data_IF_177733457583
#
_entry.id   IF_177733457583
#
_cell.length_a   1.000
_cell.length_b   1.000
_cell.length_c   1.000
_cell.angle_alpha   90.00
_cell.angle_beta   90.00
_cell.angle_gamma   90.00
#
_symmetry.space_group_name_H-M   'P 1'
#
loop_
_entity.id
_entity.type
_entity.pdbx_description
1 polymer ?
#
# COMPACT_ATOMS: atom_id res chain seq x y z
N UNK A 1 -2.60 -26.85 62.40
CA UNK A 1 -1.61 -26.39 61.29
C UNK A 1 -2.32 -26.99 59.76
N UNK A 2 -2.79 -28.50 59.67
CA UNK A 2 -3.31 -29.06 59.39
C UNK A 2 -4.67 -28.54 58.42
N UNK A 3 -5.46 -28.15 59.22
CA UNK A 3 -6.71 -27.62 59.83
C UNK A 3 -7.06 -26.47 58.80
N UNK A 4 -5.99 -25.18 58.76
CA UNK A 4 -5.57 -23.85 58.04
C UNK A 4 -5.37 -24.07 57.07
N UNK A 5 -4.16 -25.00 56.62
CA UNK A 5 -4.08 -24.96 54.55
C UNK A 5 -5.33 -25.51 53.88
N UNK A 6 -5.94 -26.58 54.36
CA UNK A 6 -7.49 -26.92 54.45
C UNK A 6 -8.01 -25.76 53.47
N UNK A 7 -8.20 -25.02 54.66
CA UNK A 7 -9.38 -24.39 54.58
C UNK A 7 -8.53 -22.91 53.62
N UNK A 8 -8.10 -23.01 53.77
CA UNK A 8 -7.22 -21.74 52.53
C UNK A 8 -7.32 -22.25 50.86
N UNK A 9 -6.58 -23.56 50.85
CA UNK A 9 -7.10 -24.52 50.03
C UNK A 9 -8.55 -24.00 49.36
N UNK A 10 -9.49 -24.33 49.80
CA UNK A 10 -10.97 -24.30 49.64
C UNK A 10 -11.20 -23.09 49.44
N UNK A 11 -10.98 -22.04 49.90
CA UNK A 11 -11.30 -20.20 49.59
C UNK A 11 -10.84 -20.15 48.39
N UNK A 12 -9.40 -20.41 48.42
CA UNK A 12 -8.58 -19.92 46.65
C UNK A 12 -9.53 -21.08 45.50
N UNK A 13 -9.50 -21.92 45.73
CA UNK A 13 -9.98 -22.76 44.81
C UNK A 13 -11.94 -22.26 44.55
N UNK A 14 -12.48 -21.31 45.37
CA UNK A 14 -13.70 -21.35 45.01
C UNK A 14 -13.47 -19.66 44.02
N UNK A 15 -12.58 -18.81 44.91
CA UNK A 15 -12.40 -17.41 44.14
C UNK A 15 -11.50 -17.71 42.46
N UNK A 16 -11.16 -18.51 42.49
CA UNK A 16 -9.94 -18.28 41.34
C UNK A 16 -10.48 -18.38 39.93
N UNK A 17 -11.64 -19.15 39.35
CA UNK A 17 -12.29 -19.28 38.33
C UNK A 17 -13.14 -17.46 38.15
N UNK A 18 -13.73 -16.65 39.34
CA UNK A 18 -13.68 -15.49 39.22
C UNK A 18 -12.68 -15.06 39.02
N UNK A 19 -11.48 -14.45 39.55
CA UNK A 19 -10.48 -13.45 39.37
C UNK A 19 -9.97 -14.05 38.05
N UNK A 20 -9.87 -15.30 37.30
CA UNK A 20 -9.67 -15.51 35.75
C UNK A 20 -10.24 -14.81 34.74
N UNK A 21 -12.12 -15.52 35.25
CA UNK A 21 -13.01 -14.57 33.87
C UNK A 21 -12.95 -13.15 33.95
N UNK A 22 -12.23 -12.57 35.00
CA UNK A 22 -12.35 -10.59 35.27
C UNK A 22 -10.78 -10.44 34.67
N UNK A 23 -9.83 -11.12 34.53
CA UNK A 23 -8.39 -10.65 33.87
C UNK A 23 -8.25 -11.05 32.43
N UNK A 24 -9.20 -12.13 32.55
CA UNK A 24 -8.83 -12.56 30.67
C UNK A 24 -9.44 -11.16 29.84
N UNK A 25 -10.47 -11.03 30.63
CA UNK A 25 -11.00 -9.80 29.49
C UNK A 25 -10.13 -8.47 29.67
N UNK A 26 -9.73 -8.36 30.66
CA UNK A 26 -9.25 -7.02 31.24
C UNK A 26 -7.82 -7.22 30.15
N UNK A 27 -7.08 -8.28 29.82
CA UNK A 27 -6.31 -8.52 29.54
C UNK A 27 -5.89 -8.47 27.84
N UNK A 28 -7.69 -8.75 27.53
CA UNK A 28 -7.56 -8.55 26.08
C UNK A 28 -7.79 -7.17 25.69
N UNK A 29 -8.82 -6.47 26.36
CA UNK A 29 -9.15 -4.98 26.34
C UNK A 29 -7.57 -4.25 26.24
N UNK A 30 -6.74 -4.73 27.12
CA UNK A 30 -5.27 -3.81 26.83
C UNK A 30 -4.53 -4.37 25.87
N UNK A 31 -4.51 -5.68 25.66
CA UNK A 31 -3.62 -5.85 24.54
C UNK A 31 -4.28 -5.50 23.06
N UNK A 32 -5.75 -5.49 23.45
CA UNK A 32 -6.42 -4.41 22.22
C UNK A 32 -6.05 -2.77 21.84
N UNK A 33 -5.87 -2.58 22.94
CA UNK A 33 -5.36 -1.06 23.58
C UNK A 33 -4.29 -0.82 22.74
N UNK A 34 -3.39 -1.42 23.18
CA UNK A 34 -1.96 -1.75 22.85
C UNK A 34 -1.94 -1.57 21.71
N UNK A 35 -2.34 -2.67 20.98
CA UNK A 35 -2.12 -3.18 19.60
C UNK A 35 -2.72 -2.31 18.77
N UNK A 36 -3.42 -0.89 18.93
CA UNK A 36 -4.59 -0.11 18.25
C UNK A 36 -3.34 0.45 17.55
N UNK A 37 -2.91 -0.30 15.92
CA UNK A 37 -2.09 0.30 14.97
C UNK A 37 -2.31 1.93 15.03
N UNK A 38 -1.65 2.80 15.14
CA UNK A 38 -1.89 3.99 14.00
C UNK A 38 -2.29 3.90 12.81
N UNK A 39 -3.34 4.13 11.96
CA UNK A 39 -3.24 4.35 10.79
C UNK A 39 -2.96 4.91 10.05
N UNK A 40 -2.36 5.07 8.88
CA UNK A 40 -1.57 6.25 8.47
C UNK A 40 -2.46 6.45 7.17
N UNK A 41 -2.32 7.78 6.98
CA UNK A 41 -3.28 8.54 6.18
C UNK A 41 -2.47 8.72 4.36
N UNK A 42 -2.92 8.10 3.36
CA UNK A 42 -2.78 8.18 1.54
C UNK A 42 -3.35 9.53 1.28
N UNK A 43 -2.96 10.30 1.54
CA UNK A 43 -3.74 11.24 0.20
C UNK A 43 -3.70 10.87 -1.68
N UNK A 44 -4.56 10.54 -2.65
CA UNK A 44 -4.19 10.40 -3.58
C UNK A 44 -5.24 11.92 -4.17
N UNK A 45 -4.43 12.01 -6.17
CA UNK A 45 -5.57 13.13 -6.58
C UNK A 45 -7.09 12.93 -6.21
N UNK A 46 -7.61 14.62 -5.94
CA UNK A 46 -9.33 14.41 -5.77
C UNK A 46 -9.27 14.76 -4.51
N UNK A 47 -8.42 14.59 -3.27
CA UNK A 47 -8.83 14.39 -1.99
C UNK A 47 -8.94 13.20 -1.72
N UNK A 48 -8.87 12.25 -2.35
CA UNK A 48 -9.38 10.89 -2.08
C UNK A 48 -8.12 10.74 -0.75
N UNK A 49 -8.54 10.26 0.17
CA UNK A 49 -7.67 9.78 1.70
C UNK A 49 -7.80 8.43 1.93
N UNK A 50 -7.29 7.75 2.05
CA UNK A 50 -7.19 6.32 2.15
C UNK A 50 -6.21 6.54 3.81
N UNK A 51 -6.76 4.94 4.65
CA UNK A 51 -6.23 4.97 5.63
C UNK A 51 -5.75 3.64 5.64
N UNK A 52 -4.50 2.91 5.96
CA UNK A 52 -3.88 1.71 5.88
C UNK A 52 -2.73 1.59 7.18
N UNK A 53 -2.73 0.41 7.51
CA UNK A 53 -1.89 0.04 8.01
C UNK A 53 -0.50 0.30 8.21
N UNK A 54 0.33 0.68 9.14
CA UNK A 54 2.14 1.10 9.11
C UNK A 54 2.81 0.47 8.59
N UNK A 55 3.84 -0.29 7.63
CA UNK A 55 4.24 -0.38 6.95
C UNK A 55 4.03 -1.52 5.51
N UNK A 56 2.56 -1.18 5.51
CA UNK A 56 2.06 -1.64 4.35
C UNK A 56 2.51 -0.58 2.84
N UNK A 57 2.77 -1.38 1.57
CA UNK A 57 3.39 -0.67 0.39
C UNK A 57 2.09 -0.11 0.03
N UNK A 58 2.32 0.99 -1.03
CA UNK A 58 1.51 2.32 -0.87
C UNK A 58 0.72 1.65 -2.08
N UNK A 59 1.18 0.59 -2.87
CA UNK A 59 0.38 -0.32 -4.00
C UNK A 59 -0.28 -0.91 -3.43
N UNK A 60 -0.71 -1.89 -2.21
CA UNK A 60 -1.76 -2.37 -1.35
C UNK A 60 -2.39 -2.08 -0.71
N UNK A 61 -1.84 -0.67 -0.12
CA UNK A 61 -2.80 -0.04 0.21
C UNK A 61 -3.97 0.17 -0.67
N UNK A 62 -3.13 0.99 -1.90
CA UNK A 62 -4.18 1.30 -3.07
C UNK A 62 -5.25 0.01 -3.46
N UNK A 63 -4.92 -1.20 -3.59
CA UNK A 63 -5.68 -2.56 -3.29
C UNK A 63 -7.02 -2.61 -2.74
N UNK A 64 -6.26 -2.64 -1.40
CA UNK A 64 -7.11 -2.93 -0.21
C UNK A 64 -8.49 -1.62 -0.25
N UNK A 65 -8.33 -0.65 -0.82
CA UNK A 65 -8.94 0.47 -0.55
C UNK A 65 -9.90 0.67 -2.08
N UNK A 66 -9.53 -0.39 -3.06
CA UNK A 66 -10.26 -0.27 -4.66
C UNK A 66 -9.46 0.98 -5.19
N UNK A 67 -8.80 1.71 -4.99
CA UNK A 67 -8.01 2.68 -5.68
C UNK A 67 -7.23 1.78 -6.88
N UNK A 68 -7.85 2.42 -8.26
CA UNK A 68 -6.81 1.65 -9.25
C UNK A 68 -5.49 2.16 -9.58
N UNK A 69 -4.49 1.33 -9.19
CA UNK A 69 -3.02 1.40 -9.54
C UNK A 69 -2.17 0.28 -10.59
N UNK A 70 -1.74 1.27 -11.50
CA UNK A 70 -1.28 0.04 -12.65
C UNK A 70 -0.23 -0.19 -11.88
N UNK A 71 -0.04 -1.58 -12.03
CA UNK A 71 0.76 -2.28 -11.88
C UNK A 71 1.09 -4.09 -12.55
N UNK A 72 1.79 -3.69 -13.84
CA UNK A 72 2.12 -5.01 -14.54
C UNK A 72 2.61 -5.84 -14.23
N UNK A 73 4.15 -5.85 -13.30
CA UNK A 73 4.86 -7.05 -12.61
C UNK A 73 3.75 -7.82 -11.33
N UNK A 74 2.70 -7.14 -10.85
CA UNK A 74 1.75 -7.63 -9.79
C UNK A 74 3.02 -6.92 -8.59
N UNK A 75 3.30 -6.22 -8.37
CA UNK A 75 4.11 -5.81 -7.32
C UNK A 75 5.94 -6.24 -7.03
N UNK A 76 6.39 -7.17 -8.16
CA UNK A 76 7.24 -7.46 -7.91
C UNK A 76 8.66 -6.48 -8.14
N UNK A 77 8.62 -5.01 -8.14
CA UNK A 77 9.71 -4.65 -8.65
C UNK A 77 10.26 -4.71 -9.64
N UNK A 78 9.45 -5.52 -10.97
CA UNK A 78 10.27 -5.68 -12.04
C UNK A 78 9.83 -4.55 -13.52
N UNK A 79 8.59 -3.81 -13.08
CA UNK A 79 9.00 -2.71 -14.27
C UNK A 79 8.51 -1.59 -13.40
N UNK A 80 8.23 -0.64 -14.14
CA UNK A 80 8.19 0.99 -13.79
C UNK A 80 6.52 1.24 -13.30
N UNK A 81 5.72 0.36 -14.12
CA UNK A 81 3.96 0.97 -13.99
C UNK A 81 3.87 1.44 -13.19
N UNK A 82 3.97 1.00 -11.60
CA UNK A 82 3.57 1.40 -10.46
C UNK A 82 4.16 2.38 -9.83
N UNK A 83 4.66 3.37 -10.56
CA UNK A 83 5.09 5.22 -10.29
C UNK A 83 4.67 5.59 -9.28
N UNK A 84 5.07 6.35 -8.50
CA UNK A 84 4.00 7.08 -8.01
C UNK A 84 4.93 8.68 -8.22
N UNK A 85 4.77 9.99 -8.17
CA UNK A 85 4.99 10.94 -7.47
C UNK A 85 4.61 11.20 -6.22
N UNK A 86 5.45 11.01 -4.83
CA UNK A 86 5.39 11.80 -3.80
C UNK A 86 5.21 13.16 -3.66
N UNK A 87 4.67 14.12 -3.21
CA UNK A 87 4.03 15.14 -3.18
C UNK A 87 4.35 16.10 -2.08
N UNK A 88 4.48 15.00 -0.83
CA UNK A 88 4.75 15.26 0.87
C UNK A 88 6.18 15.52 0.76
N UNK A 89 6.34 15.79 2.20
CA UNK A 89 8.12 15.88 2.70
C UNK A 89 9.00 14.74 2.53
N UNK A 90 9.89 14.60 1.71
CA UNK A 90 10.30 13.09 1.42
C UNK A 90 11.98 12.80 2.48
N UNK A 91 11.79 14.05 3.47
CA UNK A 91 12.79 13.36 4.96
C UNK A 91 12.45 12.11 5.49
N UNK A 92 11.04 12.14 5.07
CA UNK A 92 10.35 11.36 6.47
C UNK A 92 10.27 9.57 5.49
N UNK A 93 10.43 9.73 4.30
CA UNK A 93 11.03 8.90 3.34
C UNK A 93 11.92 7.46 3.89
N UNK A 94 11.41 6.33 3.66
CA UNK A 94 12.58 5.21 3.92
C UNK A 94 13.34 5.47 2.83
N UNK A 95 14.82 5.33 2.64
CA UNK A 95 15.47 4.87 1.81
C UNK A 95 14.97 3.90 0.43
N UNK A 96 15.59 3.91 -1.06
CA UNK A 96 15.16 3.13 -2.23
C UNK A 96 15.96 1.95 -1.82
N UNK A 97 14.83 0.99 -1.59
CA UNK A 97 15.56 -0.52 -1.51
C UNK A 97 15.83 -0.65 -2.94
N UNK A 98 17.67 -1.94 -2.98
CA UNK A 98 18.45 -2.36 -4.27
C UNK A 98 17.72 -2.64 -5.32
N UNK A 99 16.81 -2.86 -5.65
CA UNK A 99 15.38 -2.66 -6.59
C UNK A 99 14.64 -1.75 -7.18
N UNK A 100 14.43 -0.95 -6.14
CA UNK A 100 13.50 0.43 -6.67
C UNK A 100 15.32 1.46 -7.02
N UNK A 101 16.11 1.42 -6.53
CA UNK A 101 17.61 2.17 -6.69
C UNK A 101 17.55 1.84 -8.32
N UNK A 102 17.98 0.35 -9.01
CA UNK A 102 18.05 -0.17 -10.28
C UNK A 102 17.42 0.63 -10.70
N UNK A 103 16.22 0.92 -10.62
CA UNK A 103 14.81 1.22 -11.80
C UNK A 103 15.63 2.58 -11.90
N UNK A 104 15.47 3.05 -10.71
CA UNK A 104 15.41 4.92 -10.39
C UNK A 104 16.81 5.06 -11.12
N UNK A 105 18.59 4.74 -11.21
CA UNK A 105 19.25 4.97 -11.76
C UNK A 105 19.16 4.80 -13.83
N UNK A 106 18.35 3.54 -13.92
CA UNK A 106 18.29 3.16 -14.96
C UNK A 106 17.44 4.14 -15.74
N UNK A 107 16.37 4.83 -15.07
CA UNK A 107 15.73 5.39 -15.54
C UNK A 107 15.46 7.32 -15.44
N UNK A 108 16.68 7.09 -14.78
CA UNK A 108 17.14 8.65 -14.31
C UNK A 108 16.01 9.51 -13.16
N UNK A 109 15.24 8.66 -12.58
CA UNK A 109 14.45 10.02 -11.58
C UNK A 109 15.00 10.02 -10.64
N UNK A 110 14.10 11.52 -10.10
CA UNK A 110 14.64 12.55 -8.94
C UNK A 110 13.82 11.50 -8.00
N UNK A 111 14.00 11.91 -6.35
CA UNK A 111 14.28 11.59 -5.46
C UNK A 111 12.34 11.21 -5.18
N UNK A 112 11.80 12.17 -5.74
CA UNK A 112 10.23 12.32 -5.63
C UNK A 112 9.61 11.02 -6.08
N UNK A 113 10.05 10.37 -7.07
CA UNK A 113 9.62 9.38 -7.96
C UNK A 113 10.20 8.02 -7.60
N UNK A 114 8.85 7.32 -6.88
CA UNK A 114 9.05 6.14 -5.99
C UNK A 114 8.30 4.74 -6.80
N UNK A 115 8.46 3.77 -6.31
CA UNK A 115 7.76 2.61 -6.58
C UNK A 115 6.81 2.26 -6.12
N UNK A 116 5.04 2.16 -5.64
CA UNK A 116 4.26 2.37 -4.76
C UNK A 116 4.44 0.64 -4.47
N UNK A 117 4.97 0.04 -5.24
CA UNK A 117 4.95 -1.22 -4.64
C UNK A 117 6.23 -1.76 -3.32
N UNK A 118 7.18 -1.04 -3.40
CA UNK A 118 8.54 -0.77 -3.11
C UNK A 118 8.79 -0.24 -1.80
N UNK A 119 7.60 1.09 -1.84
CA UNK A 119 7.38 1.69 -0.69
C UNK A 119 6.54 1.49 0.09
N UNK A 120 7.51 1.09 1.58
CA UNK A 120 6.13 0.40 2.70
C UNK A 120 6.40 2.03 3.31
N UNK A 121 5.20 2.62 3.57
CA UNK A 121 5.10 3.72 4.28
C UNK A 121 4.69 3.54 6.39
N UNK A 122 5.19 4.42 6.78
CA UNK A 122 5.33 5.05 8.45
C UNK A 122 4.62 6.07 8.38
N UNK A 123 4.55 6.88 7.74
CA UNK A 123 3.86 8.43 8.19
C UNK A 123 3.33 8.47 6.68
N UNK A 124 1.97 9.76 7.53
CA UNK A 124 1.34 10.31 6.71
C UNK A 124 2.01 10.66 5.20
N UNK A 125 1.45 10.03 3.81
CA UNK A 125 2.02 10.99 2.67
C UNK A 125 0.54 11.46 1.89
N UNK A 126 1.49 12.23 0.73
CA UNK A 126 0.40 12.65 -0.52
C UNK A 126 0.96 11.95 -1.62
N UNK A 127 0.37 10.99 -2.34
CA UNK A 127 1.41 10.75 -3.40
C UNK A 127 0.71 10.70 -5.02
N UNK A 128 0.88 10.83 -6.28
CA UNK A 128 0.12 10.71 -7.37
C UNK A 128 0.55 9.83 -8.10
N UNK A 129 -0.22 8.75 -8.74
CA UNK A 129 0.39 7.88 -9.47
C UNK A 129 0.68 8.66 -11.33
N UNK A 130 1.69 8.41 -11.60
CA UNK A 130 2.13 8.56 -12.67
C UNK A 130 1.30 7.91 -14.06
N UNK A 131 1.13 6.98 -14.05
CA UNK A 131 0.28 5.85 -14.74
C UNK A 131 -0.89 5.55 -14.91
N UNK A 132 -1.99 5.96 -15.18
CA UNK A 132 -3.28 5.78 -15.26
C UNK A 132 -3.44 4.61 -15.55
N UNK A 133 -4.57 4.24 -14.64
CA UNK A 133 -5.39 3.00 -14.85
C UNK A 133 -6.46 3.02 -16.34
N UNK A 134 -7.00 2.40 -17.02
CA UNK A 134 -8.12 2.62 -17.75
C UNK A 134 -9.27 2.91 -17.38
N UNK A 135 -9.28 2.11 -16.35
CA UNK A 135 -10.54 2.21 -15.64
C UNK A 135 -10.77 4.09 -14.92
N UNK A 136 -9.51 4.91 -14.90
CA UNK A 136 -10.00 5.86 -14.48
C UNK A 136 -10.29 7.07 -15.89
N UNK A 137 -10.00 6.04 -16.96
CA UNK A 137 -10.76 7.19 -18.26
C UNK A 137 -11.81 6.74 -18.09
N UNK A 138 -12.63 5.83 -17.82
CA UNK A 138 -14.13 5.19 -18.07
C UNK A 138 -15.08 6.80 -16.80
N UNK A 139 -14.39 6.71 -15.55
CA UNK A 139 -14.99 7.81 -14.57
C UNK A 139 -15.19 8.88 -14.80
N UNK A 140 -13.70 9.49 -15.59
CA UNK A 140 -13.99 11.02 -15.77
C UNK A 140 -14.32 11.23 -17.00
N UNK A 141 -14.47 10.47 -18.18
CA UNK A 141 -15.40 11.25 -19.21
C UNK A 141 -16.55 11.07 -18.87
N UNK A 142 -17.29 10.31 -18.42
CA UNK A 142 -18.83 10.35 -18.15
C UNK A 142 -19.54 11.36 -17.40
N UNK A 143 -18.81 12.14 -17.56
CA UNK A 143 -18.80 13.62 -16.96
C UNK A 143 -18.61 14.53 -18.26
N UNK A 144 -18.43 14.63 -19.58
CA UNK A 144 -18.20 15.32 -20.58
C UNK A 144 -19.30 14.11 -21.59
N UNK A 145 -20.14 15.05 -21.75
CA UNK A 145 -21.12 14.39 -23.19
C UNK A 145 -20.08 14.02 -24.10
N UNK A 146 -20.93 12.85 -24.60
CA UNK A 146 -20.01 12.02 -25.86
C UNK A 146 -20.25 12.68 -26.90
N UNK A 147 -19.45 13.97 -27.34
CA UNK A 147 -19.46 14.74 -28.49
C UNK A 147 -18.48 14.26 -28.91
N UNK A 148 -18.36 13.13 -29.80
CA UNK A 148 -17.12 12.77 -30.75
C UNK A 148 -16.69 13.79 -31.52
N UNK A 149 -15.42 14.20 -31.46
CA UNK A 149 -15.43 14.72 -32.99
C UNK A 149 -14.35 14.15 -33.74
N UNK A 150 -14.96 14.08 -34.84
CA UNK A 150 -14.27 13.60 -36.17
C UNK A 150 -13.13 14.28 -36.07
N UNK A 151 -12.13 13.86 -36.00
CA UNK A 151 -10.77 14.12 -36.92
C UNK A 151 -9.89 12.92 -37.15
N UNK A 152 -9.48 14.15 -39.02
CA UNK A 152 -8.92 12.59 -39.58
C UNK A 152 -7.02 12.94 -39.11
N UNK A 153 -7.56 10.90 -38.71
CA UNK A 153 -5.90 10.74 -37.99
C UNK A 153 -5.29 9.84 -38.94
N UNK A 154 -4.05 9.68 -38.85
CA UNK A 154 -3.14 8.63 -39.58
C UNK A 154 -2.93 8.10 -38.14
N UNK A 155 -3.18 6.27 -38.53
CA UNK A 155 -2.37 5.33 -37.31
C UNK A 155 -1.92 5.02 -37.85
N UNK A 156 -0.21 4.60 -37.50
CA UNK A 156 0.34 3.67 -38.00
C UNK A 156 1.35 2.94 -37.01
N UNK A 157 1.04 1.48 -37.50
CA UNK A 157 1.38 0.62 -36.40
C UNK A 157 3.13 -0.23 -36.94
N UNK A 158 3.90 0.27 -35.88
CA UNK A 158 5.28 -0.62 -36.01
C UNK A 158 5.21 -1.39 -35.22
N UNK A 159 5.95 -2.41 -35.57
CA UNK A 159 6.56 -3.59 -34.77
C UNK A 159 7.83 -3.76 -34.88
N UNK A 160 8.66 -4.15 -33.86
CA UNK A 160 10.01 -4.32 -34.01
C UNK A 160 10.68 -5.86 -34.04
N UNK A 161 11.02 -6.34 -35.21
CA UNK A 161 11.53 -7.38 -35.30
C UNK A 161 12.52 -8.25 -34.14
N UNK A 162 11.87 -9.19 -33.69
CA UNK A 162 13.35 -9.79 -32.28
C UNK A 162 12.94 -9.02 -31.22
N UNK A 163 11.70 -8.62 -30.63
CA UNK A 163 11.32 -7.84 -29.50
C UNK A 163 11.54 -8.98 -28.02
N UNK A 164 11.14 -10.16 -28.34
CA UNK A 164 11.43 -10.94 -27.22
C UNK A 164 12.98 -11.09 -27.37
N UNK A 165 13.84 -11.06 -28.09
CA UNK A 165 15.22 -10.85 -27.04
C UNK A 165 15.89 -9.79 -27.17
N UNK A 166 15.19 -9.07 -27.18
CA UNK A 166 15.34 -7.51 -27.04
C UNK A 166 15.28 -7.02 -25.63
N UNK A 167 14.10 -7.63 -25.54
CA UNK A 167 13.17 -7.17 -24.33
C UNK A 167 13.11 -8.80 -23.22
N UNK A 168 14.44 -9.56 -23.14
CA UNK A 168 14.97 -9.97 -22.11
C UNK A 168 16.21 -9.81 -21.61
N UNK A 169 16.95 -9.05 -22.84
CA UNK A 169 18.25 -8.03 -22.37
C UNK A 169 17.61 -6.78 -21.54
N UNK A 170 16.46 -6.16 -21.89
CA UNK A 170 16.64 -4.71 -21.11
C UNK A 170 15.28 -4.88 -20.39
N UNK A 171 15.53 -3.69 -19.05
CA UNK A 171 14.32 -3.87 -18.18
C UNK A 171 13.14 -4.26 -19.34
N UNK A 172 12.10 -4.60 -18.65
CA UNK A 172 10.77 -5.29 -19.38
C UNK A 172 9.86 -3.86 -19.27
N UNK A 173 10.03 -2.82 -18.65
CA UNK A 173 9.39 -1.00 -18.69
C UNK A 173 10.19 -0.29 -17.95
#
# INVERSE_FOLDING_TARGET
MAAYLTQVNTTAQKYYPFGLALLIPIAFVLFRIRNRKKDISITYPGNKIVHADPGISVLDASRQNNISHMSMCGGRGRCSTCRIRVMSDLTHLPERNGIEQNIAKKLNWDDSIRLACQLHITNPIEVRPLVRSTSDKLTSDSRVGLSGREEHTVIMFIDLRGFTSISEKLLPY
#
